data_IF_774783779464
#
_entry.id   IF_774783779464
#
_cell.length_a   1.000
_cell.length_b   1.000
_cell.length_c   1.000
_cell.angle_alpha   90.00
_cell.angle_beta   90.00
_cell.angle_gamma   90.00
#
_symmetry.space_group_name_H-M   'P 1'
#
loop_
_entity.id
_entity.type
_entity.pdbx_description
1 polymer ?
#
# COMPACT_ATOMS: atom_id res chain seq x y z
N UNK A 1 -34.83 23.62 8.91
CA UNK A 1 -33.53 22.82 8.76
C UNK A 1 -32.64 23.19 8.97
N UNK A 2 -31.63 22.14 10.06
CA UNK A 2 -30.92 23.09 10.18
C UNK A 2 -29.45 22.59 9.06
N UNK A 3 -28.47 23.10 8.33
CA UNK A 3 -27.43 22.61 7.37
C UNK A 3 -26.57 22.09 8.25
N UNK A 4 -26.20 21.11 8.15
CA UNK A 4 -25.08 20.31 8.68
C UNK A 4 -24.08 20.77 7.76
N UNK A 5 -23.12 21.71 8.75
CA UNK A 5 -22.34 22.36 8.42
C UNK A 5 -21.36 21.39 7.80
N UNK A 6 -20.57 20.66 6.78
CA UNK A 6 -19.44 19.67 6.98
C UNK A 6 -18.66 20.12 7.39
N UNK A 7 -18.15 18.82 8.79
CA UNK A 7 -16.83 19.16 9.30
C UNK A 7 -15.59 20.17 8.45
N UNK A 8 -14.96 21.18 8.61
CA UNK A 8 -14.05 21.63 7.94
C UNK A 8 -12.61 20.58 7.60
N UNK A 9 -12.58 19.73 8.87
CA UNK A 9 -11.67 19.00 8.75
C UNK A 9 -11.30 17.74 8.02
N UNK A 10 -13.36 17.17 7.76
CA UNK A 10 -13.54 16.67 6.87
C UNK A 10 -13.57 16.38 5.51
N UNK A 11 -13.85 18.25 5.58
CA UNK A 11 -13.64 18.73 3.93
C UNK A 11 -11.99 18.87 3.26
N UNK A 12 -11.21 19.37 4.39
CA UNK A 12 -9.92 19.20 3.78
C UNK A 12 -9.79 17.67 3.83
N UNK A 13 -10.25 17.21 4.40
CA UNK A 13 -9.34 15.54 4.04
C UNK A 13 -9.81 14.87 2.96
N UNK A 14 -11.40 14.81 2.76
CA UNK A 14 -11.58 14.69 1.07
C UNK A 14 -11.28 15.71 -0.05
N UNK A 15 -10.75 16.89 0.22
CA UNK A 15 -10.06 17.34 -0.74
C UNK A 15 -8.38 17.16 -1.05
N UNK A 16 -7.81 16.42 0.07
CA UNK A 16 -6.38 16.03 0.06
C UNK A 16 -6.62 14.36 -0.51
N UNK A 17 -7.98 13.73 -0.54
CA UNK A 17 -7.85 12.61 -0.94
C UNK A 17 -8.22 12.74 -2.56
N UNK A 18 -8.64 13.62 -3.06
CA UNK A 18 -9.48 14.01 -4.44
C UNK A 18 -8.52 14.65 -5.51
N UNK A 19 -7.33 15.43 -4.53
CA UNK A 19 -5.95 15.81 -5.04
C UNK A 19 -5.17 14.86 -5.64
N UNK A 20 -5.42 13.45 -4.90
CA UNK A 20 -4.82 12.41 -5.12
C UNK A 20 -2.77 12.58 -4.60
N UNK A 21 -3.42 13.25 -3.28
CA UNK A 21 -2.16 13.44 -2.38
C UNK A 21 -1.74 11.74 -1.58
N UNK A 22 -2.80 11.31 -1.59
CA UNK A 22 -2.90 10.15 -0.29
C UNK A 22 -2.26 8.77 -1.03
N UNK A 23 -2.25 8.88 -2.62
CA UNK A 23 -2.01 7.78 -3.78
C UNK A 23 -0.80 8.44 -4.07
N UNK A 24 -0.10 9.38 -3.73
CA UNK A 24 1.18 9.53 -4.05
C UNK A 24 2.06 9.18 -3.16
N UNK A 25 1.20 9.82 -1.69
CA UNK A 25 1.83 9.05 -0.51
C UNK A 25 2.53 7.33 -0.27
N UNK A 26 1.09 6.90 -0.82
CA UNK A 26 1.25 5.49 -0.78
C UNK A 26 2.02 4.82 -1.71
N UNK A 27 2.40 5.19 -2.77
CA UNK A 27 2.68 4.19 -3.55
C UNK A 27 4.28 5.32 -3.88
N UNK A 28 4.75 6.24 -3.17
CA UNK A 28 6.00 6.61 -2.50
C UNK A 28 6.67 5.06 -1.58
N UNK A 29 6.02 4.74 -0.66
CA UNK A 29 5.94 4.30 0.49
C UNK A 29 6.27 2.84 -0.07
N UNK A 30 5.28 2.17 -1.53
CA UNK A 30 6.02 1.21 -2.36
C UNK A 30 7.19 0.90 -2.62
N UNK A 31 7.22 2.16 -3.26
CA UNK A 31 8.72 2.44 -4.38
C UNK A 31 9.84 2.73 -3.87
N UNK A 32 10.14 3.46 -2.51
CA UNK A 32 11.10 3.81 -1.66
C UNK A 32 11.91 2.88 -1.62
N UNK A 33 13.21 2.43 -1.81
CA UNK A 33 14.38 1.68 -1.55
C UNK A 33 14.04 0.65 0.13
N UNK A 34 14.18 -0.57 -0.26
CA UNK A 34 14.58 -1.02 1.59
C UNK A 34 16.09 -1.20 1.11
N UNK A 35 16.86 -0.35 2.16
CA UNK A 35 17.79 -0.95 2.37
C UNK A 35 17.94 -1.92 3.26
N UNK A 36 17.66 -3.52 2.89
CA UNK A 36 18.11 -4.46 3.52
C UNK A 36 19.46 -4.87 3.15
N UNK A 37 20.47 -4.93 4.24
CA UNK A 37 21.97 -5.43 4.11
C UNK A 37 22.68 -4.94 3.40
N UNK A 38 22.75 -3.72 2.66
CA UNK A 38 23.88 -3.64 1.82
C UNK A 38 24.05 -3.71 0.08
N UNK A 39 23.04 -4.49 -0.51
CA UNK A 39 23.64 -4.91 -1.70
C UNK A 39 22.56 -5.18 -2.66
N UNK A 40 21.08 -4.70 -2.33
CA UNK A 40 20.17 -4.67 -3.29
C UNK A 40 19.35 -3.39 -2.77
N UNK A 41 19.23 -2.77 -3.86
CA UNK A 41 17.95 -1.31 -3.82
C UNK A 41 16.88 -1.93 -4.74
N UNK A 42 16.08 -3.07 -4.04
CA UNK A 42 14.49 -3.61 -3.94
C UNK A 42 13.72 -2.82 -3.39
N UNK A 43 13.02 -2.17 -4.04
CA UNK A 43 11.49 -1.38 -3.21
C UNK A 43 10.36 -2.65 -2.86
N UNK A 44 9.70 -2.14 -2.23
CA UNK A 44 8.34 -3.08 -1.48
C UNK A 44 7.73 -3.54 -2.48
N UNK A 45 7.08 -2.72 -3.34
CA UNK A 45 6.46 -3.40 -4.76
C UNK A 45 6.92 -4.47 -5.41
N UNK A 46 8.32 -4.25 -5.55
CA UNK A 46 9.00 -5.19 -6.07
C UNK A 46 9.33 -6.53 -5.65
N UNK A 47 9.24 -6.66 -4.59
CA UNK A 47 9.59 -7.80 -3.88
C UNK A 47 8.31 -8.48 -3.28
N UNK A 48 7.11 -7.67 -3.00
CA UNK A 48 5.65 -8.07 -3.36
C UNK A 48 5.16 -8.73 -4.22
N UNK A 49 5.78 -8.24 -5.47
CA UNK A 49 5.68 -8.71 -7.02
C UNK A 49 6.52 -10.25 -6.83
N UNK A 50 7.69 -9.80 -6.84
CA UNK A 50 8.39 -11.44 -6.77
C UNK A 50 7.36 -12.94 -5.36
N UNK A 51 7.36 -12.21 -5.01
CA UNK A 51 6.73 -13.00 -3.81
C UNK A 51 5.35 -13.63 -4.28
N UNK A 52 4.72 -12.42 -4.47
CA UNK A 52 3.09 -13.09 -4.93
C UNK A 52 3.65 -14.23 -6.31
N UNK A 53 4.37 -13.84 -7.16
CA UNK A 53 4.84 -15.14 -8.20
C UNK A 53 5.18 -16.29 -7.71
N UNK A 54 6.32 -15.82 -6.27
CA UNK A 54 6.53 -17.26 -5.89
C UNK A 54 5.20 -18.08 -5.61
N UNK A 55 4.13 -17.35 -4.85
CA UNK A 55 3.39 -17.97 -4.08
C UNK A 55 2.41 -18.82 -5.32
N UNK A 56 2.28 -18.37 -6.27
CA UNK A 56 1.59 -18.44 -7.36
C UNK A 56 2.36 -19.59 -8.04
N UNK A 57 3.60 -19.63 -8.41
CA UNK A 57 4.53 -20.78 -8.46
C UNK A 57 4.13 -22.07 -7.91
N UNK A 58 4.11 -21.96 -6.61
CA UNK A 58 3.71 -22.63 -5.47
C UNK A 58 2.28 -23.83 -5.71
N UNK A 59 1.24 -23.03 -6.04
CA UNK A 59 -0.13 -22.63 -5.89
C UNK A 59 -0.45 -23.95 -7.41
N UNK A 60 0.60 -23.48 -8.56
CA UNK A 60 -0.05 -24.12 -9.32
C UNK A 60 0.84 -25.26 -9.67
N UNK A 61 1.89 -25.61 -9.06
CA UNK A 61 2.66 -26.97 -9.02
C UNK A 61 1.91 -27.87 -8.23
N UNK A 62 1.14 -27.45 -6.89
CA UNK A 62 -0.08 -28.01 -6.33
C UNK A 62 -1.34 -28.30 -6.55
N UNK A 63 -1.77 -27.63 -7.83
CA UNK A 63 -2.83 -27.67 -8.55
C UNK A 63 -2.58 -27.45 -10.22
N UNK A 64 -2.25 -28.14 -11.15
CA UNK A 64 -2.14 -27.51 -12.32
C UNK A 64 -3.30 -27.34 -12.97
N UNK A 65 -4.59 -27.69 -12.74
CA UNK A 65 -5.34 -26.96 -13.06
C UNK A 65 -5.96 -26.00 -13.13
N UNK A 66 -5.31 -24.89 -11.77
CA UNK A 66 -5.61 -23.25 -11.95
C UNK A 66 -4.46 -22.86 -13.28
N UNK A 67 -3.92 -23.50 -14.33
CA UNK A 67 -2.74 -22.70 -15.12
C UNK A 67 -4.23 -22.64 -16.48
N UNK A 68 -4.79 -23.69 -16.44
CA UNK A 68 -6.42 -23.76 -17.52
C UNK A 68 -7.57 -23.52 -16.88
N UNK A 69 -7.27 -22.73 -15.70
CA UNK A 69 -8.64 -21.76 -15.04
C UNK A 69 -8.62 -20.16 -15.58
N UNK A 70 -9.68 -19.56 -15.99
CA UNK A 70 -9.70 -18.24 -16.42
C UNK A 70 -9.08 -17.34 -15.70
N UNK A 71 -7.76 -16.80 -15.96
CA UNK A 71 -6.68 -15.60 -15.25
C UNK A 71 -7.65 -15.10 -14.49
N UNK A 72 -8.69 -14.22 -14.50
CA UNK A 72 -9.34 -13.15 -13.90
C UNK A 72 -10.11 -14.36 -12.09
N UNK A 73 -10.29 -15.70 -12.44
CA UNK A 73 -10.91 -16.56 -11.37
C UNK A 73 -9.34 -17.03 -10.29
N UNK A 74 -8.64 -17.26 -11.40
CA UNK A 74 -6.99 -17.74 -10.39
C UNK A 74 -6.47 -16.02 -9.48
N UNK A 75 -6.50 -15.19 -10.21
CA UNK A 75 -6.35 -13.92 -9.17
C UNK A 75 -7.60 -13.45 -8.50
N UNK A 76 -8.47 -13.86 -8.55
CA UNK A 76 -9.14 -13.97 -7.21
C UNK A 76 -9.26 -15.05 -5.78
N UNK A 77 -9.25 -16.09 -6.92
CA UNK A 77 -9.00 -16.40 -5.30
C UNK A 77 -7.79 -16.96 -4.97
N UNK A 78 -6.68 -16.19 -5.56
CA UNK A 78 -5.04 -15.76 -4.61
C UNK A 78 -4.96 -14.49 -3.66
N UNK A 79 -5.63 -13.65 -4.21
CA UNK A 79 -6.40 -12.27 -3.23
C UNK A 79 -7.51 -12.52 -2.30
N UNK A 80 -8.19 -13.69 -2.14
CA UNK A 80 -8.99 -14.66 -1.32
C UNK A 80 -8.10 -14.80 -0.23
N UNK A 81 -6.80 -15.77 -0.61
CA UNK A 81 -6.32 -16.68 0.09
C UNK A 81 -5.24 -16.07 0.78
N UNK A 82 -4.20 -14.76 0.17
CA UNK A 82 -3.72 -14.01 1.08
C UNK A 82 -4.05 -12.66 2.16
N UNK A 83 -5.60 -12.39 1.71
CA UNK A 83 -5.81 -11.77 2.46
C UNK A 83 -7.16 -12.15 3.85
N UNK A 84 -7.13 -13.48 3.43
CA UNK A 84 -7.70 -14.46 4.79
C UNK A 84 -6.60 -14.86 5.64
N UNK A 85 -5.18 -15.01 4.89
CA UNK A 85 -4.21 -15.18 5.69
C UNK A 85 -3.35 -13.46 6.59
N UNK A 86 -4.30 -12.70 6.00
CA UNK A 86 -3.64 -11.20 6.92
C UNK A 86 -2.67 -10.83 5.93
N UNK A 87 -2.06 -11.35 4.66
CA UNK A 87 -0.57 -11.59 4.06
C UNK A 87 0.46 -11.98 4.98
N UNK A 88 0.36 -12.85 5.58
CA UNK A 88 1.37 -13.82 6.16
C UNK A 88 2.23 -14.80 5.52
N UNK A 89 1.21 -15.06 4.24
CA UNK A 89 1.97 -15.48 3.09
C UNK A 89 3.41 -14.87 2.27
N UNK A 90 3.44 -13.60 2.87
CA UNK A 90 4.41 -12.74 1.78
C UNK A 90 5.13 -12.75 2.81
N UNK A 91 5.55 -13.11 3.89
CA UNK A 91 6.10 -12.67 5.16
C UNK A 91 7.45 -13.76 4.69
N UNK A 92 8.90 -13.55 5.34
CA UNK A 92 9.99 -14.28 5.58
C UNK A 92 10.69 -13.84 6.34
N UNK A 93 12.05 -14.75 6.97
CA UNK A 93 12.65 -14.55 8.02
C UNK A 93 13.65 -13.54 7.68
N UNK A 94 13.72 -12.93 6.15
CA UNK A 94 14.45 -11.70 6.00
C UNK A 94 13.57 -10.09 6.01
N UNK A 95 12.09 -10.70 5.68
CA UNK A 95 11.20 -9.12 5.37
C UNK A 95 10.07 -9.49 5.70
N UNK A 96 9.32 -8.47 7.01
CA UNK A 96 8.13 -8.58 7.33
C UNK A 96 7.31 -6.97 6.36
N UNK A 97 6.68 -7.81 5.60
CA UNK A 97 5.96 -6.62 4.89
C UNK A 97 5.26 -5.32 5.96
N UNK A 98 4.22 -6.13 7.08
CA UNK A 98 3.56 -5.48 7.94
C UNK A 98 4.60 -4.16 8.64
N UNK A 99 5.31 -5.31 9.27
CA UNK A 99 6.53 -4.21 9.99
C UNK A 99 6.55 -3.25 9.45
N UNK A 100 6.97 -3.09 7.76
CA UNK A 100 7.66 -2.45 6.84
C UNK A 100 6.87 -1.25 6.72
N UNK A 101 5.80 -1.45 6.61
CA UNK A 101 4.73 -0.85 6.33
C UNK A 101 4.52 0.11 7.59
N UNK A 102 3.90 -0.36 8.64
CA UNK A 102 3.88 0.13 9.98
C UNK A 102 5.05 1.24 10.65
N UNK A 103 6.56 0.84 10.08
CA UNK A 103 7.57 1.67 10.17
C UNK A 103 7.79 3.23 9.86
N UNK A 104 7.35 2.80 8.45
CA UNK A 104 6.51 3.62 7.05
C UNK A 104 5.77 4.47 7.85
N UNK A 105 4.43 4.23 8.24
CA UNK A 105 3.46 4.91 8.36
C UNK A 105 3.62 5.58 10.01
N UNK A 106 4.91 4.98 11.18
CA UNK A 106 5.11 5.85 11.98
C UNK A 106 6.23 7.04 11.78
N UNK A 107 6.49 6.81 10.61
CA UNK A 107 7.72 8.03 10.58
C UNK A 107 7.38 9.26 10.65
N UNK A 108 8.06 10.09 11.57
CA UNK A 108 7.94 11.55 11.81
C UNK A 108 7.92 12.51 9.98
N UNK A 109 8.62 11.81 9.85
CA UNK A 109 8.76 12.43 8.39
C UNK A 109 7.70 12.43 7.62
N UNK A 110 7.01 11.06 7.19
CA UNK A 110 5.54 11.06 6.73
C UNK A 110 5.13 12.06 7.23
N UNK A 111 4.60 12.05 8.93
CA UNK A 111 3.77 13.34 9.16
C UNK A 111 3.61 14.48 8.80
N UNK A 112 5.07 14.87 8.95
CA UNK A 112 5.10 16.49 8.68
C UNK A 112 5.27 16.63 7.31
N UNK A 113 5.69 16.21 6.14
CA UNK A 113 4.94 16.02 5.01
C UNK A 113 3.72 16.26 4.97
N UNK A 114 2.98 15.15 5.45
CA UNK A 114 1.45 15.27 5.34
C UNK A 114 0.64 16.94 5.91
N UNK A 115 1.77 16.94 6.84
CA UNK A 115 0.91 18.28 7.58
C UNK A 115 1.07 19.53 6.93
N UNK A 116 2.53 20.20 6.02
CA UNK A 116 3.14 20.68 5.68
C UNK A 116 1.79 20.78 3.92
N UNK A 117 1.64 19.66 3.49
CA UNK A 117 0.45 19.83 2.46
C UNK A 117 -0.56 20.09 2.99
N UNK A 118 -1.24 19.52 3.97
CA UNK A 118 -2.38 20.30 4.32
C UNK A 118 -2.38 21.86 4.42
N UNK A 119 -1.68 22.55 5.39
CA UNK A 119 -1.46 23.75 5.07
C UNK A 119 -1.24 24.34 4.15
N UNK A 120 -0.35 23.76 2.69
CA UNK A 120 -0.44 24.60 1.92
C UNK A 120 -1.87 24.72 1.18
N UNK A 121 -2.85 23.45 1.41
CA UNK A 121 -4.32 23.20 1.10
C UNK A 121 -5.28 23.98 1.76
N UNK A 122 -4.33 24.91 3.04
CA UNK A 122 -5.37 25.26 4.06
C UNK A 122 -5.42 27.00 3.37
N UNK A 123 -4.05 27.20 2.93
CA UNK A 123 -3.52 29.14 2.87
C UNK A 123 -4.28 28.85 1.26
N UNK A 124 -4.03 28.13 0.31
CA UNK A 124 -4.72 28.12 -0.96
C UNK A 124 -6.18 28.07 -0.90
N UNK A 125 -6.71 28.01 -0.49
CA UNK A 125 -8.25 28.16 0.29
C UNK A 125 -8.75 29.38 0.54
N UNK A 126 -7.77 30.36 1.06
CA UNK A 126 -8.81 31.20 1.98
C UNK A 126 -8.03 32.47 1.46
N UNK A 127 -7.68 32.45 -0.13
CA UNK A 127 -7.31 33.39 -1.26
C UNK A 127 -8.16 33.56 -2.41
#
# INVERSE_FOLDING_TARGET
>A
MSAKSEDPAITLAEAFKRKGYLDKLKQSILTDALYADGNTEENLETLVKKRVQELIKDMVHKDESLIFKNRGSTSALLEAQLFRTGYEMLKDDRVDVDKIIEDRLGDEELVSKIRSLLMEMHASKSE
#
